data_IF_653020090476
#
_entry.id   IF_653020090476
#
_cell.length_a   1.000
_cell.length_b   1.000
_cell.length_c   1.000
_cell.angle_alpha   90.00
_cell.angle_beta   90.00
_cell.angle_gamma   90.00
#
_symmetry.space_group_name_H-M   'P 1'
#
loop_
_entity.id
_entity.type
_entity.pdbx_description
1 polymer ?
#
# COMPACT_ATOMS: atom_id res chain seq x y z
N UNK A 1 -6.50 15.11 -11.79
CA UNK A 1 -8.12 15.23 -10.99
C UNK A 1 -8.36 14.01 -11.06
N UNK A 2 -8.97 13.68 -12.37
CA UNK A 2 -9.43 12.25 -12.91
C UNK A 2 -9.09 11.03 -12.84
N UNK A 3 -7.74 11.02 -13.17
CA UNK A 3 -7.09 10.40 -13.69
C UNK A 3 -6.65 9.23 -12.30
N UNK A 4 -6.40 10.55 -10.64
CA UNK A 4 -5.99 10.36 -10.09
C UNK A 4 -7.47 9.47 -8.96
N UNK A 5 -8.27 9.80 -9.44
CA UNK A 5 -9.96 9.47 -8.74
C UNK A 5 -9.84 8.37 -8.87
N UNK A 6 -9.59 7.98 -10.56
CA UNK A 6 -10.03 6.58 -11.14
C UNK A 6 -9.05 5.62 -10.32
N UNK A 7 -7.67 5.84 -10.67
CA UNK A 7 -6.58 4.93 -9.77
C UNK A 7 -6.80 5.03 -8.19
N UNK A 8 -7.65 6.06 -7.46
CA UNK A 8 -7.98 5.37 -5.77
C UNK A 8 -9.22 4.49 -6.36
N UNK A 9 -10.27 4.57 -6.83
CA UNK A 9 -11.31 3.78 -6.63
C UNK A 9 -10.80 2.07 -7.45
N UNK A 10 -9.73 2.25 -8.08
CA UNK A 10 -9.75 0.87 -8.36
C UNK A 10 -8.78 0.44 -7.37
N UNK A 11 -7.87 0.84 -6.29
CA UNK A 11 -7.22 0.33 -5.42
C UNK A 11 -8.58 0.14 -4.55
N UNK A 12 -9.30 0.63 -3.92
CA UNK A 12 -10.35 0.52 -3.39
C UNK A 12 -11.18 -0.93 -3.75
N UNK A 13 -11.85 -1.09 -4.69
CA UNK A 13 -12.13 -2.03 -5.49
C UNK A 13 -11.29 -3.29 -5.35
N UNK A 14 -10.10 -3.48 -6.10
CA UNK A 14 -9.52 -4.59 -5.41
C UNK A 14 -8.59 -5.12 -4.25
N UNK A 15 -8.75 -4.03 -3.64
CA UNK A 15 -8.46 -4.57 -1.67
C UNK A 15 -10.09 -4.08 -0.74
N UNK A 16 -11.22 -3.96 -1.44
CA UNK A 16 -12.38 -3.83 -0.68
C UNK A 16 -12.86 -4.80 0.50
N UNK A 17 -11.47 -6.38 0.30
CA UNK A 17 -12.30 -7.43 0.97
C UNK A 17 -11.21 -7.51 2.32
N UNK A 18 -10.54 -6.66 2.42
CA UNK A 18 -9.35 -7.12 3.69
C UNK A 18 -9.47 -5.99 4.74
N UNK A 19 -10.20 -6.87 5.95
CA UNK A 19 -10.07 -6.30 7.22
C UNK A 19 -8.41 -6.53 7.91
N UNK A 20 -6.84 -6.62 6.71
CA UNK A 20 -5.84 -6.43 6.91
C UNK A 20 -5.44 -5.02 7.62
N UNK A 21 -4.65 -5.00 8.60
CA UNK A 21 -4.40 -3.74 8.80
C UNK A 21 -2.72 -4.06 8.01
N UNK A 22 -3.00 -3.34 6.77
CA UNK A 22 -1.44 -3.52 5.97
C UNK A 22 -1.30 -1.98 6.16
N UNK A 23 0.19 -1.93 6.39
CA UNK A 23 1.07 -0.83 6.01
C UNK A 23 0.42 0.34 5.20
N UNK A 24 0.82 1.34 5.76
CA UNK A 24 0.21 2.64 4.70
C UNK A 24 1.58 3.04 3.65
N UNK A 25 2.18 2.17 3.41
CA UNK A 25 3.30 1.94 2.08
C UNK A 25 2.64 0.94 1.05
N UNK A 26 2.05 0.24 1.69
CA UNK A 26 1.37 -1.14 1.25
C UNK A 26 0.51 -0.20 0.10
N UNK A 27 -0.46 0.06 0.77
CA UNK A 27 -1.53 0.89 0.22
C UNK A 27 -1.15 2.03 -0.67
N UNK A 28 0.45 2.46 -0.46
CA UNK A 28 0.69 3.70 -1.77
C UNK A 28 1.45 2.94 -2.42
N UNK A 29 1.88 1.58 -2.16
CA UNK A 29 2.11 0.91 -3.53
C UNK A 29 0.98 0.81 -4.42
N UNK A 30 0.40 0.12 -3.77
CA UNK A 30 -1.29 -0.11 -4.40
C UNK A 30 -1.77 1.34 -5.86
N UNK A 31 -1.96 2.10 -4.88
CA UNK A 31 -2.11 3.58 -5.33
C UNK A 31 -1.49 4.12 -6.66
N UNK A 32 0.19 3.14 -6.02
CA UNK A 32 1.00 3.90 -7.41
C UNK A 32 0.81 2.74 -8.83
N UNK A 33 0.71 1.32 -8.70
CA UNK A 33 0.17 0.58 -9.30
C UNK A 33 -0.75 0.87 -10.11
N UNK A 34 -2.07 1.09 -9.60
CA UNK A 34 -3.33 1.12 -10.11
C UNK A 34 -3.17 2.71 -11.19
N UNK A 35 -2.33 3.60 -10.68
CA UNK A 35 -1.62 4.97 -11.20
C UNK A 35 -1.16 4.79 -12.79
N UNK A 36 -0.38 3.57 -12.75
CA UNK A 36 0.31 3.23 -13.92
C UNK A 36 -0.51 2.44 -14.03
N UNK A 37 -1.18 1.43 -14.30
CA UNK A 37 -1.81 0.84 -15.34
C UNK A 37 -2.95 1.45 -16.01
N UNK A 38 -3.17 2.45 -15.28
CA UNK A 38 -4.54 3.65 -15.97
C UNK A 38 -3.77 4.63 -16.68
N UNK A 39 -2.32 4.57 -16.56
CA UNK A 39 -1.48 5.58 -17.83
C UNK A 39 -1.69 4.56 -18.63
N UNK A 40 -1.20 3.09 -18.84
CA UNK A 40 -0.86 2.13 -19.54
C UNK A 40 -2.16 2.25 -20.35
N UNK A 41 -3.04 1.96 -19.94
CA UNK A 41 -4.23 1.84 -21.13
C UNK A 41 -4.52 2.99 -21.55
N UNK A 42 -4.35 4.61 -20.92
CA UNK A 42 -4.69 5.24 -21.78
C UNK A 42 -3.68 5.37 -23.16
N UNK A 43 -2.19 4.85 -23.01
CA UNK A 43 -1.67 4.71 -24.09
C UNK A 43 -2.27 3.94 -24.80
N UNK A 44 -2.98 2.95 -24.72
CA UNK A 44 -3.41 1.96 -25.64
C UNK A 44 -4.68 2.97 -26.31
N UNK A 45 -5.17 3.34 -25.69
CA UNK A 45 -6.84 4.56 -26.32
C UNK A 45 -6.11 5.65 -26.87
N UNK A 46 -5.20 6.31 -26.95
CA UNK A 46 -4.43 7.67 -27.26
C UNK A 46 -2.88 8.10 -26.84
N UNK A 47 -2.69 9.20 -27.46
CA UNK A 47 -1.46 9.68 -27.67
C UNK A 47 -0.78 9.95 -25.87
N UNK A 48 -0.12 9.46 -24.88
CA UNK A 48 0.05 10.23 -24.11
C UNK A 48 1.20 11.59 -24.18
N UNK A 49 1.26 12.10 -23.40
CA UNK A 49 1.88 13.67 -23.07
C UNK A 49 3.22 13.32 -22.45
N UNK A 50 4.08 14.50 -23.08
CA UNK A 50 5.61 13.93 -22.79
C UNK A 50 6.25 13.79 -21.21
N UNK A 51 4.88 13.90 -20.45
CA UNK A 51 5.11 14.29 -18.97
C UNK A 51 4.29 12.52 -18.67
N UNK A 52 3.52 12.38 -19.44
CA UNK A 52 2.87 10.58 -18.85
C UNK A 52 3.89 9.86 -19.50
N UNK A 53 4.73 10.00 -20.40
CA UNK A 53 5.38 8.98 -21.29
C UNK A 53 7.01 9.21 -20.03
N UNK A 54 7.70 10.05 -19.58
CA UNK A 54 8.63 10.19 -18.86
C UNK A 54 7.90 9.42 -17.64
N UNK A 55 7.08 9.44 -16.96
CA UNK A 55 6.18 9.08 -15.87
C UNK A 55 6.34 7.38 -16.45
N UNK A 56 5.84 6.71 -16.83
CA UNK A 56 5.51 5.32 -17.80
C UNK A 56 7.27 4.79 -17.11
N UNK A 57 7.98 5.76 -18.22
CA UNK A 57 9.76 5.35 -18.43
C UNK A 57 9.87 5.03 -16.76
N UNK A 58 9.99 5.86 -16.33
CA UNK A 58 10.12 5.73 -14.42
C UNK A 58 9.55 4.67 -13.82
N UNK A 59 8.70 3.89 -14.03
CA UNK A 59 7.36 2.86 -13.53
C UNK A 59 8.27 2.18 -12.65
N UNK A 60 9.01 1.12 -13.64
CA UNK A 60 9.95 0.11 -13.15
C UNK A 60 10.53 0.02 -11.51
N UNK A 61 11.37 1.04 -11.51
CA UNK A 61 11.94 2.11 -10.69
C UNK A 61 11.35 2.85 -9.49
N UNK A 62 10.35 3.07 -9.66
CA UNK A 62 9.37 3.94 -9.12
C UNK A 62 8.53 2.64 -8.00
N UNK A 63 8.17 1.53 -8.88
CA UNK A 63 7.50 0.53 -8.20
C UNK A 63 8.07 -0.30 -7.50
N UNK A 64 9.29 -0.52 -7.58
CA UNK A 64 10.26 -1.58 -6.83
C UNK A 64 10.60 -0.38 -6.00
N UNK A 65 10.92 0.82 -5.96
CA UNK A 65 10.86 1.22 -5.01
C UNK A 65 9.71 1.14 -3.56
N UNK A 66 8.63 1.81 -4.06
CA UNK A 66 7.33 1.26 -3.51
C UNK A 66 7.31 0.05 -2.79
N UNK A 67 7.79 -1.17 -3.74
CA UNK A 67 7.46 -2.71 -3.31
C UNK A 67 8.15 -2.98 -1.82
N UNK A 68 9.84 -1.89 -1.97
CA UNK A 68 11.01 -2.06 -0.51
C UNK A 68 10.39 -1.34 0.64
N UNK A 69 9.61 -0.16 0.09
CA UNK A 69 8.80 0.53 1.17
C UNK A 69 7.65 -0.62 2.12
N UNK A 70 6.91 -0.54 0.97
CA UNK A 70 5.44 -1.88 1.59
C UNK A 70 6.14 -3.11 2.28
N UNK A 71 7.16 -3.71 1.58
CA UNK A 71 7.45 -4.92 2.49
C UNK A 71 8.53 -4.38 4.05
N UNK A 72 9.15 -3.16 4.22
CA UNK A 72 9.34 -2.54 5.18
C UNK A 72 8.11 -2.27 6.31
N UNK A 73 7.24 -1.58 5.68
CA UNK A 73 5.90 -1.05 6.67
C UNK A 73 5.54 -1.87 6.87
N UNK A 74 5.08 -3.58 5.92
CA UNK A 74 4.37 -4.79 6.81
C UNK A 74 4.95 -5.23 8.28
N UNK A 75 6.38 -5.50 7.65
CA UNK A 75 7.49 -5.96 9.02
C UNK A 75 7.25 -5.51 10.22
N UNK A 76 7.15 -4.03 9.96
CA UNK A 76 6.55 -2.72 10.96
C UNK A 76 5.75 -3.15 11.52
N UNK A 77 4.62 -3.28 10.43
CA UNK A 77 3.28 -2.99 11.29
C UNK A 77 2.59 -4.88 12.32
N UNK A 78 3.52 -5.67 11.42
CA UNK A 78 3.72 -7.16 11.98
C UNK A 78 4.45 -7.07 13.50
N UNK A 79 5.28 -6.33 13.39
CA UNK A 79 5.99 -6.62 14.70
C UNK A 79 5.02 -5.42 15.87
N UNK A 80 4.85 -3.91 15.80
CA UNK A 80 3.95 -3.99 16.43
C UNK A 80 2.88 -4.72 17.06
N UNK A 81 1.67 -5.07 15.78
CA UNK A 81 0.95 -6.57 16.75
C UNK A 81 1.16 -7.35 17.47
N UNK A 82 2.69 -7.68 17.27
CA UNK A 82 3.10 -8.62 18.06
C UNK A 82 4.02 -8.08 19.90
N UNK A 83 4.27 -6.52 19.81
CA UNK A 83 4.72 -6.10 21.05
C UNK A 83 3.61 -5.88 21.92
N UNK A 84 2.20 -5.69 21.06
CA UNK A 84 0.62 -5.12 21.20
C UNK A 84 0.44 -6.65 22.24
N UNK A 85 0.72 -7.40 21.45
CA UNK A 85 -0.06 -8.61 22.12
C UNK A 85 1.21 -9.13 23.64
N UNK A 86 2.12 -9.31 23.26
CA UNK A 86 3.13 -9.31 24.30
C UNK A 86 2.68 -8.58 25.55
N UNK A 87 2.53 -7.27 25.54
CA UNK A 87 2.51 -6.36 26.64
C UNK A 87 0.69 -6.97 27.06
N UNK A 88 -0.20 -7.24 25.99
CA UNK A 88 -1.53 -7.29 26.50
C UNK A 88 -1.24 -8.75 27.45
N UNK A 89 -0.22 -9.70 27.02
CA UNK A 89 -0.39 -11.12 27.60
C UNK A 89 0.42 -10.66 29.33
N UNK A 90 1.50 -9.97 29.37
CA UNK A 90 2.08 -9.55 30.64
C UNK A 90 1.11 -8.83 31.92
N UNK A 91 0.38 -7.59 30.74
CA UNK A 91 -0.90 -6.97 31.71
C UNK A 91 -2.16 -8.13 32.32
N UNK A 92 -2.37 -8.87 31.32
CA UNK A 92 -3.12 -10.23 32.13
C UNK A 92 -2.46 -10.87 33.10
N UNK A 93 -1.60 -11.71 32.55
CA UNK A 93 -0.68 -11.98 33.53
C UNK A 93 -0.43 -11.48 35.55
N UNK A 94 0.34 -10.22 35.28
CA UNK A 94 0.39 -9.35 36.47
C UNK A 94 -1.28 -9.18 36.90
N UNK A 95 -2.53 -9.14 36.29
CA UNK A 95 -3.42 -9.24 37.05
C UNK A 95 -3.76 -10.53 37.37
N UNK A 96 -3.90 -11.60 37.02
CA UNK A 96 -3.78 -12.85 37.58
C UNK A 96 -2.98 -12.99 39.04
N UNK A 97 -1.74 -13.02 39.11
CA UNK A 97 -0.73 -12.35 40.34
C UNK A 97 -1.43 -12.08 41.69
N UNK A 98 -2.08 -10.53 41.28
CA UNK A 98 -2.57 -9.53 42.02
C UNK A 98 -4.14 -10.15 42.70
N UNK A 99 -4.33 -11.48 42.05
CA UNK A 99 -5.88 -11.59 42.63
C UNK A 99 -5.00 -12.94 43.84
#
# INVERSE_FOLDING_TARGET
ALLTLQAELRTLEKHAGANEKISQQRRDLWKAESQFAVLEEAAQRRQLSAQEKSLLAHKDETLEYKRQLAALGDKVTYQERLNALAQQADKFAQQQRAK
#
